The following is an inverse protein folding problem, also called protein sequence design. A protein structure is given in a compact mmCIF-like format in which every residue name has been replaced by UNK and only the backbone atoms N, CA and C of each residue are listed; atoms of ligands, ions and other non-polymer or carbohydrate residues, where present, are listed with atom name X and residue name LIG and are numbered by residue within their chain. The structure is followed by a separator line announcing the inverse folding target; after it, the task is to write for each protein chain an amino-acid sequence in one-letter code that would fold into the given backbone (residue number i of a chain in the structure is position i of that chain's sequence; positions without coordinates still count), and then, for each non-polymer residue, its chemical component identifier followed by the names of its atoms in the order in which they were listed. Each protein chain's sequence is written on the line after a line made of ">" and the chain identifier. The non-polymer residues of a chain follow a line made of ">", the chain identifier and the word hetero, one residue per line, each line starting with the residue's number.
data_IF_447188410174
#
_entry.id   IF_447188410174
#
_cell.length_a   1.000
_cell.length_b   1.000
_cell.length_c   1.000
_cell.angle_alpha   90.00
_cell.angle_beta   90.00
_cell.angle_gamma   90.00
#
_symmetry.space_group_name_H-M   'P 1'
#
loop_
_entity.id
_entity.type
_entity.pdbx_description
1 polymer ?
#
# COMPACT_ATOMS: atom_id res chain seq x y z
N UNK A 1 -8.67 19.66 -21.34
CA UNK A 1 -7.18 20.00 -21.74
C UNK A 1 -6.50 19.88 -22.82
N UNK A 2 -6.08 18.66 -23.06
CA UNK A 2 -5.79 17.84 -24.26
C UNK A 2 -6.06 18.90 -25.55
N UNK A 3 -6.94 19.32 -26.29
CA UNK A 3 -7.49 19.83 -27.23
C UNK A 3 -7.66 20.64 -27.20
N UNK A 4 -7.41 21.53 -26.34
CA UNK A 4 -7.35 22.94 -25.93
C UNK A 4 -5.70 23.55 -26.03
N UNK A 5 -4.87 22.79 -25.38
CA UNK A 5 -3.48 23.26 -25.70
C UNK A 5 -3.40 22.54 -27.33
N UNK A 6 -3.90 21.75 -27.82
CA UNK A 6 -3.59 21.22 -29.38
C UNK A 6 -3.73 22.31 -30.05
N UNK A 7 -4.87 22.92 -30.54
CA UNK A 7 -6.02 23.67 -30.87
C UNK A 7 -5.75 24.95 -31.00
N UNK A 8 -5.39 25.40 -29.92
CA UNK A 8 -5.46 26.76 -29.25
C UNK A 8 -4.84 27.41 -29.05
N UNK A 9 -3.68 27.05 -28.58
CA UNK A 9 -2.70 27.64 -27.94
C UNK A 9 -1.29 27.57 -29.37
N UNK A 10 -1.80 27.29 -30.19
CA UNK A 10 -0.38 27.07 -31.66
C UNK A 10 1.04 26.26 -31.27
N UNK A 11 1.39 25.82 -29.99
CA UNK A 11 2.62 25.28 -29.67
C UNK A 11 2.71 23.90 -30.62
N UNK A 12 1.78 23.34 -31.29
CA UNK A 12 2.25 22.30 -32.16
C UNK A 12 2.72 22.86 -33.53
N UNK A 13 2.39 23.70 -33.82
CA UNK A 13 3.10 24.61 -34.85
C UNK A 13 4.99 24.64 -35.07
N UNK A 14 5.17 24.43 -33.64
CA UNK A 14 6.82 24.88 -34.27
C UNK A 14 7.61 24.06 -33.72
N UNK A 15 8.53 23.56 -33.85
CA UNK A 15 9.21 22.35 -32.94
C UNK A 15 9.84 22.52 -31.51
N UNK A 16 11.12 22.42 -31.44
CA UNK A 16 11.09 22.80 -29.84
C UNK A 16 10.80 24.54 -29.24
N UNK A 17 10.37 24.80 -28.73
CA UNK A 17 9.91 26.06 -28.29
C UNK A 17 10.82 26.66 -27.58
N UNK A 18 11.94 25.65 -26.85
CA UNK A 18 12.90 26.13 -25.52
C UNK A 18 14.27 25.80 -25.97
N UNK A 19 14.11 25.61 -27.36
CA UNK A 19 15.87 25.88 -28.26
C UNK A 19 16.30 27.51 -28.34
N UNK A 20 17.43 27.08 -27.67
CA UNK A 20 18.54 28.70 -27.36
C UNK A 20 18.21 29.19 -26.49
N UNK A 21 17.13 28.52 -25.33
CA UNK A 21 17.23 29.04 -23.81
C UNK A 21 18.00 28.57 -22.91
N UNK A 22 19.14 29.76 -22.43
CA UNK A 22 20.39 29.50 -21.76
C UNK A 22 19.97 28.34 -20.50
N UNK A 23 18.99 29.16 -19.94
CA UNK A 23 18.45 28.17 -18.71
C UNK A 23 17.91 27.00 -18.99
N UNK A 24 17.35 26.77 -20.03
CA UNK A 24 16.86 25.65 -19.92
C UNK A 24 17.95 24.65 -20.18
N UNK A 25 18.82 24.90 -21.41
CA UNK A 25 19.80 24.06 -21.51
C UNK A 25 21.01 23.78 -20.29
N UNK A 26 21.29 24.76 -19.45
CA UNK A 26 21.67 24.37 -17.96
C UNK A 26 21.26 23.52 -17.37
N UNK A 27 19.75 23.47 -17.04
CA UNK A 27 18.72 22.77 -16.69
C UNK A 27 18.72 20.98 -17.36
N UNK A 28 18.77 21.27 -18.36
CA UNK A 28 18.83 19.70 -19.27
C UNK A 28 20.47 19.44 -19.84
N UNK A 29 21.74 19.95 -19.45
CA UNK A 29 22.67 19.76 -18.77
C UNK A 29 22.90 18.67 -17.52
N UNK A 30 22.25 19.51 -16.28
CA UNK A 30 22.70 19.32 -15.15
C UNK A 30 21.63 17.75 -14.73
N UNK A 31 20.40 17.55 -15.08
CA UNK A 31 20.00 16.35 -15.23
C UNK A 31 20.45 15.59 -15.95
N UNK A 32 20.95 15.51 -17.37
CA UNK A 32 21.49 14.29 -18.24
C UNK A 32 23.14 14.36 -17.13
N UNK A 33 23.64 14.81 -16.34
CA UNK A 33 25.07 14.44 -15.53
C UNK A 33 24.38 13.90 -14.49
N UNK A 34 23.30 14.67 -13.51
CA UNK A 34 22.72 13.43 -12.61
C UNK A 34 22.39 12.38 -12.89
N UNK A 35 21.61 12.03 -14.15
CA UNK A 35 21.04 10.62 -14.43
C UNK A 35 22.20 9.73 -15.19
N UNK A 36 23.02 10.70 -15.61
CA UNK A 36 24.64 9.55 -16.05
C UNK A 36 25.07 9.11 -15.01
N UNK A 37 25.21 9.65 -13.91
CA UNK A 37 26.01 9.23 -12.24
C UNK A 37 25.25 8.57 -11.63
N UNK A 38 24.08 8.46 -11.92
CA UNK A 38 22.75 7.31 -11.09
C UNK A 38 23.17 6.07 -12.01
N UNK A 39 22.80 5.96 -13.26
CA UNK A 39 23.18 4.91 -14.27
C UNK A 39 24.93 4.68 -13.80
N UNK A 40 26.24 5.38 -13.67
CA UNK A 40 27.33 4.83 -13.03
C UNK A 40 27.16 4.15 -11.92
N UNK A 41 26.56 4.33 -11.00
CA UNK A 41 26.21 3.67 -9.66
C UNK A 41 25.28 2.94 -9.65
N UNK A 42 24.30 2.49 -10.44
CA UNK A 42 24.08 1.32 -10.52
C UNK A 42 24.42 0.26 -11.28
N UNK A 43 25.52 0.19 -12.22
CA UNK A 43 26.38 -0.52 -12.83
C UNK A 43 27.52 -0.86 -12.10
N UNK A 44 27.94 -0.35 -10.97
CA UNK A 44 29.10 -0.14 -10.41
C UNK A 44 28.64 -1.56 -9.32
N UNK A 45 26.95 -1.19 -9.16
CA UNK A 45 26.46 -2.85 -8.36
C UNK A 45 26.29 -3.66 -8.75
N UNK A 46 26.99 -3.99 -9.91
CA UNK A 46 26.49 -5.03 -10.93
C UNK A 46 25.25 -5.31 -12.05
N UNK A 47 24.63 -4.22 -12.25
CA UNK A 47 23.55 -3.63 -13.20
C UNK A 47 22.36 -3.64 -11.78
N UNK A 48 20.96 -3.59 -12.94
CA UNK A 48 19.76 -3.15 -12.13
C UNK A 48 19.43 -4.01 -11.77
N UNK A 49 20.10 -5.24 -11.95
CA UNK A 49 18.89 -6.24 -10.72
C UNK A 49 19.65 -6.60 -10.03
N UNK A 50 20.89 -6.65 -9.44
CA UNK A 50 21.61 -6.45 -8.46
C UNK A 50 21.15 -5.17 -7.52
N UNK A 51 20.80 -4.19 -8.30
CA UNK A 51 20.75 -2.84 -7.37
C UNK A 51 19.12 -2.78 -7.30
N UNK A 52 18.23 -3.77 -7.76
CA UNK A 52 16.69 -4.51 -7.07
C UNK A 52 16.70 -4.85 -6.12
N UNK A 53 17.60 -6.28 -5.98
CA UNK A 53 17.96 -7.10 -5.09
C UNK A 53 18.55 -6.93 -3.95
N UNK A 54 19.60 -5.75 -3.95
CA UNK A 54 20.05 -5.48 -2.82
C UNK A 54 19.02 -3.67 -2.26
N UNK A 55 17.84 -3.60 -2.94
CA UNK A 55 17.03 -2.83 -2.32
C UNK A 55 17.76 -1.24 -2.13
N UNK A 56 18.56 -1.21 -3.11
CA UNK A 56 19.28 0.06 -3.63
C UNK A 56 17.87 1.35 -4.01
N UNK A 57 17.48 0.88 -5.09
CA UNK A 57 16.67 1.42 -5.89
C UNK A 57 14.82 1.97 -5.15
N UNK A 58 14.90 1.12 -4.51
CA UNK A 58 13.86 1.22 -3.63
C UNK A 58 13.39 1.99 -2.36
N UNK A 59 15.13 1.72 -1.69
CA UNK A 59 15.24 3.02 -0.96
C UNK A 59 15.54 4.04 -1.14
N UNK A 60 15.91 4.52 -2.13
CA UNK A 60 15.93 5.65 -3.21
C UNK A 60 14.95 6.60 -3.26
N UNK A 61 14.30 5.91 -3.49
CA UNK A 61 12.32 5.95 -3.91
C UNK A 61 11.58 6.50 -2.58
N UNK A 62 11.81 5.77 -1.49
CA UNK A 62 11.08 5.85 -0.18
C UNK A 62 11.90 7.23 0.22
N UNK A 63 13.37 7.40 0.46
CA UNK A 63 13.87 8.33 1.07
C UNK A 63 13.62 9.84 0.20
N UNK A 64 13.23 9.77 -1.07
CA UNK A 64 12.70 11.09 -2.15
C UNK A 64 11.69 11.92 -1.87
N UNK A 65 10.61 10.34 -1.20
CA UNK A 65 9.21 10.65 -1.29
C UNK A 65 9.54 10.91 0.32
N UNK A 66 9.64 10.51 1.04
CA UNK A 66 9.87 11.15 2.44
C UNK A 66 10.35 12.45 2.79
N UNK A 67 11.12 13.02 1.95
CA UNK A 67 12.08 14.38 1.77
C UNK A 67 11.11 15.39 1.18
N UNK A 68 10.21 14.63 0.51
CA UNK A 68 9.43 15.67 -0.34
C UNK A 68 8.06 15.90 0.77
N UNK A 69 7.41 14.85 1.59
CA UNK A 69 6.49 15.15 2.48
C UNK A 69 7.03 16.03 3.60
N UNK A 70 8.46 15.53 4.17
CA UNK A 70 8.63 16.61 5.59
C UNK A 70 9.00 18.09 4.96
N UNK A 71 9.18 18.54 3.77
CA UNK A 71 9.44 19.65 3.01
C UNK A 71 8.05 20.21 2.76
N UNK A 72 6.91 19.46 2.72
CA UNK A 72 5.21 20.30 2.89
C UNK A 72 4.53 20.39 4.15
N UNK A 73 5.25 19.29 4.98
CA UNK A 73 4.40 19.70 6.58
C UNK A 73 5.20 20.75 6.79
N UNK A 74 6.70 20.91 6.69
CA UNK A 74 7.23 22.16 7.14
C UNK A 74 6.76 23.37 6.28
N UNK A 75 6.09 23.70 5.65
CA UNK A 75 5.78 24.66 4.37
C UNK A 75 6.62 25.09 3.42
N UNK A 76 7.90 24.15 3.83
CA UNK A 76 8.77 24.74 2.36
C UNK A 76 8.34 24.38 0.84
N UNK A 77 7.95 23.08 0.87
CA UNK A 77 6.94 23.20 -0.17
C UNK A 77 5.46 23.69 -0.07
N UNK A 78 5.03 24.54 -0.94
CA UNK A 78 3.82 25.18 -1.04
C UNK A 78 2.79 23.99 -1.51
N UNK A 79 2.22 23.37 -1.12
CA UNK A 79 0.36 22.89 -2.01
C UNK A 79 -0.86 23.74 -1.66
N UNK A 80 -1.23 24.61 -2.54
CA UNK A 80 -2.55 25.08 -2.53
C UNK A 80 -3.75 24.47 -1.96
N UNK A 81 -4.52 24.44 -1.18
CA UNK A 81 -5.81 23.77 -1.22
C UNK A 81 -5.11 22.96 0.28
N UNK A 82 -4.17 21.94 0.08
CA UNK A 82 -3.42 21.60 1.13
C UNK A 82 -3.01 22.10 2.66
N UNK A 83 -2.25 22.58 2.30
CA UNK A 83 -1.33 23.15 3.52
C UNK A 83 -0.76 24.36 3.41
N UNK A 84 -1.53 25.56 2.63
CA UNK A 84 -1.47 26.42 2.16
C UNK A 84 -2.62 27.40 1.64
N UNK A 85 -3.35 27.96 1.63
CA UNK A 85 -4.77 28.61 1.35
C UNK A 85 -5.45 27.59 1.34
N UNK A 86 -6.09 26.92 2.78
CA UNK A 86 -6.96 26.31 2.75
C UNK A 86 -8.33 25.97 2.18
N UNK A 87 -8.61 27.57 2.48
CA UNK A 87 -10.01 27.93 2.17
C UNK A 87 -10.16 28.19 1.09
N UNK A 88 -11.54 27.46 0.17
CA UNK A 88 -12.33 27.56 -1.00
C UNK A 88 -13.74 28.27 -1.08
N UNK A 89 -14.19 28.95 -1.98
CA UNK A 89 -15.84 28.99 -2.40
C UNK A 89 -15.90 27.20 -2.68
N UNK A 90 -16.97 27.05 -1.93
CA UNK A 90 -17.76 25.90 -2.85
C UNK A 90 -17.73 25.51 -4.70
N UNK A 91 -16.89 24.77 -4.75
CA UNK A 91 -16.76 24.46 -5.79
C UNK A 91 -18.13 23.98 -7.20
N UNK A 92 -18.66 24.32 -7.96
CA UNK A 92 -19.54 24.01 -8.70
C UNK A 92 -19.87 22.60 -9.32
N UNK A 93 -18.26 22.51 -9.78
CA UNK A 93 -17.99 20.97 -10.51
C UNK A 93 -17.46 19.95 -9.46
N UNK A 94 -17.87 19.98 -7.76
CA UNK A 94 -17.19 19.40 -7.15
C UNK A 94 -18.89 18.72 -6.73
N UNK A 95 -18.72 17.70 -7.18
CA UNK A 95 -20.37 17.14 -7.00
C UNK A 95 -20.17 16.61 -5.74
N UNK A 96 -21.18 16.84 -5.14
CA UNK A 96 -20.88 16.97 -3.37
C UNK A 96 -21.68 15.34 -3.22
N UNK A 97 -22.29 14.84 -3.95
CA UNK A 97 -22.73 13.44 -4.09
C UNK A 97 -22.13 12.08 -4.19
N UNK A 98 -21.00 11.93 -4.43
CA UNK A 98 -19.96 11.22 -4.52
C UNK A 98 -20.19 10.39 -6.21
N UNK A 99 -20.96 11.11 -6.79
CA UNK A 99 -21.03 10.40 -8.16
C UNK A 99 -19.75 10.64 -9.24
N UNK A 100 -19.02 11.62 -8.55
CA UNK A 100 -17.57 11.98 -9.15
C UNK A 100 -16.79 10.17 -9.34
N UNK A 101 -17.00 9.61 -8.29
CA UNK A 101 -16.25 8.36 -8.09
C UNK A 101 -17.18 6.76 -8.74
N UNK A 102 -16.43 6.47 -10.05
CA UNK A 102 -16.77 5.62 -10.55
C UNK A 102 -16.72 4.16 -9.75
N UNK A 103 -17.59 3.52 -9.35
CA UNK A 103 -17.46 2.47 -8.63
C UNK A 103 -17.56 1.18 -9.48
N UNK A 104 -16.85 -0.16 -9.36
CA UNK A 104 -17.34 -1.25 -9.73
C UNK A 104 -18.12 -2.12 -9.09
N UNK A 105 -19.16 -2.94 -9.87
CA UNK A 105 -20.68 -3.34 -9.06
C UNK A 105 -19.87 -4.51 -8.41
N UNK A 106 -20.05 -5.22 -7.32
CA UNK A 106 -19.97 -6.67 -6.91
C UNK A 106 -20.88 -7.29 -7.91
N UNK A 107 -21.64 -7.55 -8.48
CA UNK A 107 -22.15 -8.48 -9.07
C UNK A 107 -20.92 -8.96 -10.40
N UNK A 108 -20.05 -7.39 -10.66
CA UNK A 108 -18.99 -8.48 -12.41
C UNK A 108 -18.15 -9.58 -11.26
N UNK A 109 -18.03 -9.82 -10.48
CA UNK A 109 -17.38 -11.05 -9.81
C UNK A 109 -17.51 -11.97 -9.77
N UNK A 110 -19.21 -12.40 -9.65
CA UNK A 110 -20.04 -12.84 -9.46
C UNK A 110 -20.47 -13.99 -10.81
N UNK A 111 -20.60 -12.61 -12.34
CA UNK A 111 -20.55 -12.83 -13.25
C UNK A 111 -19.52 -13.12 -14.01
N UNK A 112 -17.77 -12.77 -13.58
CA UNK A 112 -17.00 -13.33 -13.92
C UNK A 112 -16.83 -14.83 -13.36
N UNK A 113 -17.00 -15.13 -12.23
CA UNK A 113 -16.96 -16.69 -11.96
C UNK A 113 -17.54 -17.39 -12.71
N UNK A 114 -19.12 -17.08 -12.83
CA UNK A 114 -19.81 -18.49 -13.55
C UNK A 114 -19.69 -18.41 -15.37
N UNK A 115 -19.15 -17.22 -16.12
CA UNK A 115 -18.46 -16.88 -17.15
C UNK A 115 -17.05 -18.19 -17.32
N UNK A 116 -16.23 -17.99 -15.83
CA UNK A 116 -15.10 -19.07 -15.68
C UNK A 116 -15.41 -20.54 -15.33
N UNK A 117 -16.51 -20.90 -14.82
CA UNK A 117 -16.86 -22.35 -14.40
C UNK A 117 -17.62 -22.59 -15.76
N UNK A 118 -18.16 -22.02 -16.84
CA UNK A 118 -19.10 -22.32 -18.46
C UNK A 118 -17.58 -22.44 -18.90
N UNK A 119 -16.46 -21.78 -19.03
CA UNK A 119 -15.37 -21.66 -19.63
C UNK A 119 -14.83 -23.34 -19.53
N UNK A 120 -14.51 -23.18 -17.93
CA UNK A 120 -13.61 -24.84 -17.82
C UNK A 120 -14.45 -26.00 -18.02
N UNK A 121 -15.88 -26.08 -18.04
CA UNK A 121 -16.57 -27.11 -18.64
C UNK A 121 -16.89 -27.06 -20.02
N UNK A 122 -16.66 -26.78 -20.68
CA UNK A 122 -16.70 -26.80 -22.23
C UNK A 122 -15.28 -26.93 -22.65
N UNK A 123 -14.28 -27.01 -22.44
CA UNK A 123 -12.75 -27.35 -22.79
C UNK A 123 -12.55 -28.25 -22.78
N UNK A 124 -11.42 -28.80 -23.42
CA UNK A 124 -10.77 -30.33 -23.70
C UNK A 124 -9.61 -30.01 -22.59
N UNK A 125 -10.42 -30.95 -21.57
CA UNK A 125 -9.63 -31.45 -20.70
C UNK A 125 -8.38 -31.22 -20.75
N UNK A 126 -8.21 -33.05 -21.74
CA UNK A 126 -6.97 -33.81 -21.82
C UNK A 126 -6.13 -32.30 -22.55
N UNK A 127 -6.26 -31.64 -23.18
CA UNK A 127 -5.22 -30.63 -23.76
C UNK A 127 -4.70 -29.39 -23.07
N UNK A 128 -5.58 -29.21 -22.40
CA UNK A 128 -5.77 -28.49 -21.23
C UNK A 128 -3.86 -29.29 -20.22
N UNK A 129 -4.58 -30.16 -19.86
CA UNK A 129 -3.71 -30.65 -18.69
C UNK A 129 -2.46 -31.11 -19.56
N UNK A 130 -2.29 -31.59 -21.33
CA UNK A 130 -1.05 -31.62 -21.87
C UNK A 130 -0.22 -30.25 -21.98
N UNK A 131 -1.06 -29.07 -22.40
CA UNK A 131 -0.28 -27.78 -22.29
C UNK A 131 0.53 -27.44 -21.25
N UNK A 132 -0.07 -27.52 -20.51
CA UNK A 132 0.48 -27.13 -18.92
C UNK A 132 1.47 -27.97 -18.45
N UNK A 133 1.83 -29.37 -18.22
CA UNK A 133 2.79 -30.08 -18.34
C UNK A 133 3.95 -29.71 -19.60
N UNK A 134 3.57 -29.64 -20.53
CA UNK A 134 4.48 -29.37 -21.29
C UNK A 134 4.71 -27.51 -21.14
N UNK A 135 4.12 -26.76 -20.53
CA UNK A 135 4.57 -25.23 -20.00
C UNK A 135 5.71 -25.76 -18.75
N UNK A 136 5.09 -26.42 -17.62
CA UNK A 136 5.64 -26.83 -16.90
C UNK A 136 7.95 -27.62 -17.23
N UNK A 137 7.64 -28.22 -18.06
CA UNK A 137 8.16 -28.81 -18.45
C UNK A 137 9.55 -27.97 -19.33
N UNK A 138 9.03 -27.08 -19.93
CA UNK A 138 10.09 -26.30 -20.67
C UNK A 138 10.37 -25.45 -19.34
N UNK A 139 9.77 -25.10 -18.31
CA UNK A 139 9.71 -23.92 -17.74
C UNK A 139 11.18 -24.79 -16.68
N UNK A 140 11.23 -25.83 -16.34
CA UNK A 140 12.24 -26.91 -15.11
C UNK A 140 13.35 -26.97 -15.76
N UNK A 141 13.47 -27.10 -17.59
CA UNK A 141 13.65 -27.35 -18.15
C UNK A 141 14.77 -26.24 -18.77
N UNK A 142 14.52 -24.72 -18.42
CA UNK A 142 15.04 -23.52 -18.84
C UNK A 142 15.37 -23.07 -20.10
N UNK A 143 14.07 -23.75 -21.14
CA UNK A 143 13.48 -23.48 -22.52
C UNK A 143 12.76 -22.25 -22.90
N UNK A 144 12.49 -22.05 -23.66
CA UNK A 144 11.93 -20.75 -24.31
C UNK A 144 10.22 -21.19 -24.01
N UNK A 145 9.82 -20.44 -23.03
CA UNK A 145 8.17 -21.01 -22.12
C UNK A 145 7.48 -20.62 -23.31
N UNK A 146 7.38 -19.31 -24.24
CA UNK A 146 6.24 -18.81 -25.00
C UNK A 146 5.70 -19.76 -25.91
N UNK A 147 6.40 -20.68 -26.74
CA UNK A 147 5.74 -22.02 -27.40
C UNK A 147 4.70 -22.42 -26.65
N UNK A 148 5.25 -23.42 -25.50
CA UNK A 148 4.33 -24.14 -24.36
C UNK A 148 3.07 -23.23 -23.88
N UNK A 149 3.45 -21.50 -24.00
CA UNK A 149 2.40 -20.65 -23.58
C UNK A 149 1.04 -20.47 -24.33
N UNK A 150 1.41 -20.34 -25.73
CA UNK A 150 0.69 -20.17 -26.44
C UNK A 150 -0.02 -21.65 -26.81
N UNK A 151 0.52 -22.70 -26.56
CA UNK A 151 -0.47 -24.02 -26.96
C UNK A 151 -1.16 -23.84 -25.72
N UNK A 152 -0.90 -23.49 -23.98
CA UNK A 152 -1.98 -23.59 -23.14
C UNK A 152 -2.83 -22.39 -23.36
N UNK A 153 -2.86 -21.04 -24.68
CA UNK A 153 -4.04 -20.18 -24.72
C UNK A 153 -4.81 -20.71 -25.37
N UNK A 154 -4.56 -21.52 -26.83
CA UNK A 154 -5.47 -22.29 -27.82
C UNK A 154 -6.25 -23.13 -27.23
N UNK A 155 -5.49 -23.92 -25.75
CA UNK A 155 -6.02 -24.80 -24.93
C UNK A 155 -6.93 -24.29 -24.08
N UNK A 156 -7.22 -23.01 -23.92
CA UNK A 156 -8.23 -22.53 -22.83
C UNK A 156 -7.64 -22.83 -21.81
N UNK A 157 -6.61 -22.95 -21.46
CA UNK A 157 -5.45 -22.73 -19.79
C UNK A 157 -6.11 -20.91 -19.82
N UNK A 158 -6.57 -21.18 -18.52
CA UNK A 158 -6.69 -19.67 -17.82
C UNK A 158 -5.84 -19.08 -17.26
N UNK A 159 -5.12 -17.84 -17.17
CA UNK A 159 -4.34 -16.55 -16.71
C UNK A 159 -3.93 -17.48 -15.07
N UNK A 160 -4.97 -17.80 -14.32
CA UNK A 160 -5.08 -18.51 -13.26
C UNK A 160 -3.86 -19.90 -13.21
N UNK A 161 -4.36 -20.70 -14.03
CA UNK A 161 -3.86 -21.81 -14.00
C UNK A 161 -2.30 -21.89 -14.61
N UNK A 162 -2.23 -21.27 -15.82
CA UNK A 162 -1.07 -20.95 -16.23
C UNK A 162 0.06 -20.16 -15.38
N UNK A 163 -0.50 -19.11 -14.32
CA UNK A 163 0.49 -18.36 -13.20
C UNK A 163 0.99 -19.48 -12.09
N UNK A 164 -0.29 -20.38 -12.26
CA UNK A 164 0.30 -21.01 -10.86
C UNK A 164 1.03 -22.15 -11.39
N UNK A 165 0.78 -22.87 -12.72
CA UNK A 165 2.01 -23.78 -13.06
C UNK A 165 3.40 -23.43 -12.89
N UNK A 166 3.48 -22.07 -13.40
CA UNK A 166 5.06 -21.30 -12.95
C UNK A 166 5.21 -20.94 -12.04
N UNK A 167 4.42 -20.70 -10.86
CA UNK A 167 4.46 -20.36 -9.16
C UNK A 167 5.28 -21.68 -9.25
N UNK A 168 4.46 -23.20 -9.23
CA UNK A 168 5.68 -24.36 -8.96
C UNK A 168 6.85 -24.65 -9.43
N UNK A 169 7.48 -23.78 -10.52
CA UNK A 169 8.66 -23.69 -10.81
C UNK A 169 9.64 -22.64 -9.94
N UNK A 170 8.87 -21.58 -10.25
CA UNK A 170 9.79 -20.66 -9.92
C UNK A 170 9.79 -19.70 -8.92
N UNK A 171 8.70 -20.00 -8.22
CA UNK A 171 7.97 -19.73 -6.89
C UNK A 171 7.57 -18.10 -7.17
N UNK A 172 7.25 -17.38 -5.76
CA UNK A 172 6.97 -16.64 -5.73
C UNK A 172 7.94 -15.43 -5.21
N UNK A 173 7.73 -13.84 -6.09
CA UNK A 173 8.90 -13.21 -5.38
C UNK A 173 8.30 -12.19 -4.57
N UNK A 174 8.94 -11.84 -3.48
CA UNK A 174 9.01 -10.67 -2.25
C UNK A 174 9.77 -10.06 -2.94
N UNK A 175 9.88 -8.76 -2.67
CA UNK A 175 10.13 -7.30 -3.17
C UNK A 175 10.52 -6.97 -1.44
N UNK A 176 11.74 -6.75 -1.48
CA UNK A 176 12.69 -5.68 -0.29
C UNK A 176 11.64 -4.37 -0.41
N UNK A 177 11.28 -4.27 0.57
CA UNK A 177 10.45 -2.95 1.11
C UNK A 177 10.62 -1.66 0.86
N UNK A 178 12.42 -1.66 1.00
CA UNK A 178 12.94 -0.28 1.73
C UNK A 178 12.82 0.67 2.73
N UNK A 179 11.79 -0.26 3.61
CA UNK A 179 11.56 0.36 4.80
C UNK A 179 12.04 0.43 5.76
N UNK A 180 13.01 -0.93 5.98
CA UNK A 180 13.59 -1.53 6.74
C UNK A 180 14.83 -0.71 7.01
N UNK A 181 15.36 -0.11 6.04
CA UNK A 181 16.78 0.27 5.87
C UNK A 181 16.58 1.94 6.44
N UNK A 182 15.26 2.61 6.63
CA UNK A 182 15.12 4.23 6.84
C UNK A 182 14.65 4.23 8.18
N UNK A 183 14.14 3.05 8.96
CA UNK A 183 13.94 2.81 10.22
C UNK A 183 14.80 3.41 11.63
N UNK A 184 15.98 3.68 10.89
CA UNK A 184 17.23 4.42 11.71
C UNK A 184 17.93 5.50 11.67
N UNK A 185 16.71 6.76 11.42
CA UNK A 185 17.21 7.95 11.48
C UNK A 185 17.16 8.55 12.22
N UNK A 186 17.67 10.22 12.64
CA UNK A 186 17.36 10.69 13.87
C UNK A 186 16.02 11.79 13.68
N UNK A 187 15.60 12.06 14.32
CA UNK A 187 13.82 12.66 13.95
C UNK A 187 13.98 14.41 14.48
N UNK A 188 13.04 15.39 13.52
CA UNK A 188 13.15 16.30 13.47
C UNK A 188 12.39 16.85 14.86
N UNK A 189 12.29 18.34 15.34
CA UNK A 189 11.57 18.44 16.37
C UNK A 189 10.16 18.68 16.09
N UNK A 190 9.52 18.29 15.12
CA UNK A 190 8.17 17.86 14.95
C UNK A 190 7.60 16.93 15.52
N UNK A 191 7.94 16.29 15.56
CA UNK A 191 7.42 14.64 16.24
C UNK A 191 7.60 14.52 18.03
N UNK A 192 8.14 15.27 18.26
CA UNK A 192 8.77 14.84 20.24
C UNK A 192 7.25 14.72 20.68
N UNK A 193 6.18 15.66 20.49
CA UNK A 193 5.30 15.46 21.65
C UNK A 193 4.50 13.55 21.32
N UNK A 194 4.51 13.29 19.84
CA UNK A 194 3.89 12.17 19.63
C UNK A 194 5.10 11.06 20.15
N UNK A 195 6.52 11.16 20.24
CA UNK A 195 7.20 10.13 20.60
C UNK A 195 6.95 10.17 22.39
N UNK A 196 7.08 11.27 22.97
CA UNK A 196 6.46 11.61 24.17
C UNK A 196 5.06 10.89 24.79
N UNK A 197 4.28 10.61 23.96
CA UNK A 197 3.06 10.12 24.13
C UNK A 197 3.27 8.30 23.68
N UNK A 198 3.70 8.01 22.98
CA UNK A 198 4.27 6.73 22.67
C UNK A 198 5.51 5.64 23.82
N UNK A 199 6.26 6.48 23.99
CA UNK A 199 6.80 6.75 25.39
C UNK A 199 6.01 6.12 26.68
N UNK A 200 5.12 6.91 26.89
CA UNK A 200 3.77 7.04 27.95
C UNK A 200 3.22 5.95 27.96
N UNK A 201 2.50 5.70 26.80
CA UNK A 201 1.98 4.28 25.92
C UNK A 201 2.85 3.17 26.27
N UNK A 202 4.36 2.84 25.97
CA UNK A 202 5.23 2.19 25.92
C UNK A 202 4.83 1.31 27.65
N UNK A 203 5.43 2.63 28.45
CA UNK A 203 5.34 2.43 29.92
C UNK A 203 4.27 1.95 30.53
N UNK A 204 3.02 1.77 29.78
CA UNK A 204 1.92 1.15 30.49
C UNK A 204 1.89 -0.05 29.68
N UNK A 205 2.31 -0.54 29.04
CA UNK A 205 2.35 -1.38 27.84
C UNK A 205 3.14 -2.45 28.54
N UNK A 206 4.41 -1.73 29.03
CA UNK A 206 5.78 -2.75 29.21
C UNK A 206 6.42 -3.62 28.36
N UNK A 207 5.86 -2.71 26.81
CA UNK A 207 6.99 -2.51 25.83
C UNK A 207 6.64 -2.01 24.75
N UNK A 208 7.25 -1.70 23.62
CA UNK A 208 7.04 -0.74 23.01
C UNK A 208 5.59 -1.33 22.26
N UNK A 209 4.56 0.06 21.80
CA UNK A 209 3.63 -0.15 21.01
C UNK A 209 3.99 -0.95 19.32
N UNK A 210 3.38 -2.38 19.62
CA UNK A 210 3.50 -2.63 17.73
C UNK A 210 2.73 -2.45 17.06
N UNK A 211 2.98 -2.45 15.56
CA UNK A 211 2.11 -1.41 14.71
C UNK A 211 2.35 -2.33 13.47
N UNK A 212 1.42 -2.87 12.86
CA UNK A 212 1.13 -4.08 11.58
C UNK A 212 0.61 -3.32 10.65
N UNK A 213 1.61 -2.55 9.47
CA UNK A 213 1.00 -2.40 8.38
C UNK A 213 0.71 -2.98 7.42
N UNK A 214 -0.16 -3.47 6.53
CA UNK A 214 -0.77 -4.26 5.91
C UNK A 214 -1.08 -3.79 4.88
N UNK A 215 -1.00 -4.41 3.13
CA UNK A 215 -1.74 -4.23 2.28
C UNK A 215 -2.51 -5.78 1.58
N UNK A 216 -3.93 -4.99 2.04
CA UNK A 216 -4.49 -6.59 1.37
C UNK A 216 -4.84 -6.67 0.24
N UNK A 217 -4.48 -7.89 -0.62
CA UNK A 217 -5.24 -8.33 -1.92
C UNK A 217 -4.22 -7.95 -2.95
N UNK A 218 -4.33 -7.29 -3.91
CA UNK A 218 -3.46 -6.97 -4.92
C UNK A 218 -3.04 -5.80 -4.73
N UNK A 219 -3.61 -4.48 -4.82
CA UNK A 219 -2.91 -3.05 -4.30
C UNK A 219 -1.20 -3.34 -4.32
N UNK A 220 -0.64 -2.55 -5.59
CA UNK A 220 0.11 -1.92 -5.83
C UNK A 220 0.90 -0.38 -4.88
N UNK A 221 0.23 0.31 -4.49
CA UNK A 221 0.39 1.77 -4.03
C UNK A 221 1.16 1.92 -2.53
N UNK A 222 2.24 1.33 -3.18
CA UNK A 222 3.03 1.26 -1.01
C UNK A 222 3.45 3.05 -0.80
N UNK A 223 3.38 3.84 -1.70
CA UNK A 223 4.15 4.59 -0.95
C UNK A 223 3.23 5.62 0.25
N UNK A 224 1.92 5.04 0.49
CA UNK A 224 1.25 5.95 1.62
C UNK A 224 1.60 5.00 2.71
N UNK A 225 1.79 3.65 2.64
CA UNK A 225 2.01 2.08 3.65
C UNK A 225 3.21 2.56 4.26
N UNK A 226 4.44 2.71 3.27
CA UNK A 226 5.77 3.01 3.13
C UNK A 226 5.67 4.09 4.44
N UNK A 227 5.55 5.37 4.12
CA UNK A 227 5.41 6.81 4.53
C UNK A 227 4.66 6.30 6.02
N UNK A 228 3.50 6.29 6.51
CA UNK A 228 3.04 5.66 7.46
C UNK A 228 3.98 4.65 8.53
N UNK A 229 4.25 3.63 7.77
CA UNK A 229 5.88 3.20 8.84
C UNK A 229 6.80 3.30 8.91
N UNK A 230 7.38 4.85 8.32
CA UNK A 230 8.28 5.37 8.55
C UNK A 230 8.01 6.21 9.60
N UNK A 231 7.15 6.74 9.46
CA UNK A 231 6.82 7.84 10.53
C UNK A 231 6.45 7.32 11.83
N UNK A 232 5.88 6.30 11.93
CA UNK A 232 5.33 5.01 13.05
C UNK A 232 6.68 4.91 13.87
N UNK A 233 7.76 4.46 13.06
CA UNK A 233 8.97 3.85 13.50
C UNK A 233 9.57 5.14 14.11
N UNK A 234 9.97 6.31 13.74
CA UNK A 234 10.58 7.49 13.69
C UNK A 234 9.74 8.43 14.97
N UNK A 235 8.38 8.22 15.20
CA UNK A 235 8.02 7.77 16.73
C UNK A 235 7.45 7.18 17.90
N UNK A 236 8.36 6.09 17.20
CA UNK A 236 9.31 5.23 18.71
C UNK A 236 8.32 4.04 18.56
N UNK A 237 7.03 3.69 17.78
CA UNK A 237 6.37 2.21 17.37
C UNK A 237 7.38 1.54 16.94
N UNK A 238 7.12 -0.11 17.22
CA UNK A 238 8.13 -1.44 16.46
C UNK A 238 6.81 -1.86 15.65
N UNK A 239 7.60 -1.44 14.33
CA UNK A 239 6.39 -1.20 13.28
C UNK A 239 6.86 -2.69 12.34
N UNK A 240 5.55 -3.39 12.01
CA UNK A 240 5.78 -4.52 10.82
C UNK A 240 5.06 -4.13 9.59
N UNK A 241 6.31 -3.97 8.69
CA UNK A 241 5.31 -4.20 6.72
C UNK A 241 6.00 -5.14 6.28
N UNK A 242 5.45 -5.92 5.67
CA UNK A 242 6.12 -7.11 4.84
C UNK A 242 5.50 -6.61 2.88
N UNK A 243 5.79 -5.80 3.15
CA UNK A 243 5.27 -5.17 1.58
C UNK A 243 3.79 -5.34 0.90
N UNK A 244 3.52 -5.25 -0.07
CA UNK A 244 2.36 -5.15 -1.08
C UNK A 244 1.97 -6.72 -1.16
N UNK A 245 0.61 -6.73 -1.53
CA UNK A 245 -0.15 -8.28 -1.94
C UNK A 245 0.03 -9.14 -1.12
N UNK A 246 -0.60 -8.53 0.15
CA UNK A 246 -0.25 -9.85 1.12
C UNK A 246 -2.23 -10.88 1.43
N UNK A 247 -1.81 -11.59 1.57
CA UNK A 247 -3.61 -11.88 1.37
C UNK A 247 -4.49 -11.77 3.24
N UNK A 248 -5.35 -11.63 3.08
CA UNK A 248 -6.04 -11.38 4.42
C UNK A 248 -5.77 -12.00 5.68
N UNK A 249 -5.66 -13.37 5.33
CA UNK A 249 -5.00 -14.68 6.28
C UNK A 249 -3.75 -14.38 6.67
N UNK A 250 -2.49 -13.86 5.30
CA UNK A 250 -1.42 -13.74 5.92
C UNK A 250 -1.01 -12.66 7.20
N UNK A 251 -2.01 -11.41 6.79
CA UNK A 251 -2.05 -10.50 7.60
C UNK A 251 -2.58 -10.59 9.10
N UNK A 252 -3.36 -11.74 8.96
CA UNK A 252 -4.19 -11.94 10.70
C UNK A 252 -3.04 -13.00 10.60
N UNK A 253 -2.51 -13.94 10.09
CA UNK A 253 -1.06 -14.78 10.70
C UNK A 253 0.02 -13.91 11.36
N UNK A 254 0.35 -13.29 10.50
CA UNK A 254 1.48 -11.75 11.41
C UNK A 254 0.89 -11.17 12.35
N UNK A 255 -0.17 -10.70 12.35
CA UNK A 255 -0.79 -9.87 13.77
C UNK A 255 -0.82 -10.63 15.05
N UNK A 256 -0.91 -12.01 14.86
CA UNK A 256 -0.99 -13.00 15.63
C UNK A 256 0.27 -13.56 16.37
N UNK A 257 1.11 -13.65 15.29
CA UNK A 257 2.10 -14.18 15.93
C UNK A 257 3.25 -13.44 16.46
N UNK A 258 3.19 -11.88 15.86
CA UNK A 258 4.07 -10.91 16.40
C UNK A 258 3.17 -9.74 17.60
N UNK A 259 1.97 -10.49 17.84
CA UNK A 259 1.27 -9.78 19.49
C UNK A 259 0.65 -8.49 19.42
N UNK A 260 0.79 -8.18 17.70
CA UNK A 260 0.18 -6.60 17.52
C UNK A 260 -0.22 -5.67 18.21
N UNK A 261 -0.43 -4.28 18.67
CA UNK A 261 -1.49 -3.19 19.37
C UNK A 261 -2.25 -2.95 18.48
N UNK A 262 -1.79 -2.44 17.36
CA UNK A 262 -2.51 -2.13 16.35
C UNK A 262 -2.83 -2.54 15.04
N UNK A 263 -3.24 -2.90 13.95
CA UNK A 263 -3.10 -3.30 12.05
C UNK A 263 -3.63 -1.95 11.78
N UNK A 264 -2.49 -1.61 10.50
CA UNK A 264 -3.05 -0.52 9.89
C UNK A 264 -3.30 -1.13 8.09
N UNK A 265 -4.38 -1.18 7.65
CA UNK A 265 -4.70 -1.49 6.47
C UNK A 265 -4.59 -0.43 5.58
N UNK A 266 -3.53 -0.62 4.54
CA UNK A 266 -2.93 0.48 3.32
C UNK A 266 -3.80 0.32 2.13
N UNK A 267 -5.12 0.76 1.28
CA UNK A 267 -5.66 0.09 0.41
C UNK A 267 -6.19 1.37 -0.70
N UNK A 268 -5.93 1.04 -2.07
CA UNK A 268 -6.21 2.55 -3.18
C UNK A 268 -7.08 1.72 -4.22
N UNK A 269 -7.11 0.13 -4.03
CA UNK A 269 -7.78 -0.44 -5.37
C UNK A 269 -9.08 -0.40 -5.28
N UNK A 270 -9.69 0.48 -4.25
CA UNK A 270 -11.40 0.24 -4.69
C UNK A 270 -11.94 -1.38 -4.07
N UNK A 271 -11.09 -2.11 -3.95
CA UNK A 271 -11.38 -3.13 -3.29
C UNK A 271 -11.57 -3.12 -1.44
N UNK A 272 -11.66 -1.68 -0.93
CA UNK A 272 -11.56 -1.93 0.60
C UNK A 272 -13.16 -2.63 1.53
N UNK A 273 -14.10 -2.26 0.91
CA UNK A 273 -15.21 -3.27 1.90
C UNK A 273 -14.81 -4.43 1.60
N UNK A 274 -15.04 -5.46 0.83
CA UNK A 274 -14.80 -7.06 1.00
C UNK A 274 -13.29 -7.38 1.34
N UNK A 275 -12.06 -6.67 0.93
CA UNK A 275 -11.21 -6.80 1.93
C UNK A 275 -11.05 -7.04 3.15
N UNK A 276 -11.37 -5.75 3.45
CA UNK A 276 -11.58 -5.29 4.77
C UNK A 276 -12.69 -6.21 5.94
N UNK A 277 -14.03 -6.29 5.67
CA UNK A 277 -14.35 -7.46 5.79
C UNK A 277 -14.02 -9.10 5.96
N UNK A 278 -13.11 -9.52 5.14
CA UNK A 278 -12.10 -10.45 5.01
C UNK A 278 -11.56 -10.41 6.26
N UNK A 279 -10.69 -9.78 6.24
CA UNK A 279 -9.54 -9.72 7.38
C UNK A 279 -10.29 -9.62 8.49
N UNK A 280 -11.56 -8.38 9.11
CA UNK A 280 -12.11 -8.12 10.43
C UNK A 280 -12.45 -9.73 10.47
N UNK A 281 -13.15 -10.33 9.78
CA UNK A 281 -14.05 -11.64 9.92
C UNK A 281 -12.61 -12.34 10.61
N UNK A 282 -11.55 -13.18 9.92
CA UNK A 282 -10.48 -13.76 10.58
C UNK A 282 -9.49 -13.17 11.72
N UNK A 283 -9.70 -11.98 11.43
CA UNK A 283 -8.87 -11.66 13.02
C UNK A 283 -10.07 -11.74 14.37
N UNK A 284 -11.25 -11.71 14.20
CA UNK A 284 -12.46 -12.34 15.18
C UNK A 284 -12.02 -13.74 15.26
N UNK A 285 -12.37 -14.46 14.14
CA UNK A 285 -12.15 -16.35 14.25
C UNK A 285 -10.15 -16.32 14.88
N UNK A 286 -9.66 -15.92 14.93
CA UNK A 286 -8.07 -15.73 15.50
C UNK A 286 -8.20 -15.58 16.78
N UNK A 287 -9.40 -14.92 17.58
CA UNK A 287 -9.15 -13.93 18.66
C UNK A 287 -8.77 -12.38 19.01
N UNK A 288 -8.27 -11.88 17.92
CA UNK A 288 -7.82 -10.86 17.75
C UNK A 288 -8.89 -9.93 17.35
N UNK A 289 -9.99 -9.97 17.67
CA UNK A 289 -11.27 -9.21 17.79
C UNK A 289 -11.04 -7.59 18.29
N UNK A 290 -10.13 -7.70 19.76
CA UNK A 290 -10.33 -6.11 20.35
C UNK A 290 -8.78 -5.89 19.90
N UNK A 291 -7.82 -5.85 19.01
CA UNK A 291 -6.91 -5.06 18.69
C UNK A 291 -7.23 -4.28 17.54
N UNK A 292 -7.46 -2.96 17.76
CA UNK A 292 -7.68 -2.04 16.76
C UNK A 292 -7.06 -2.21 15.11
N UNK A 293 -8.27 -1.86 14.57
CA UNK A 293 -7.95 -1.95 12.86
C UNK A 293 -8.08 -0.39 12.21
N UNK A 294 -7.14 0.23 11.88
CA UNK A 294 -7.47 1.49 11.11
C UNK A 294 -7.33 1.02 9.52
N UNK A 295 -8.03 1.98 8.75
CA UNK A 295 -7.84 1.61 7.14
C UNK A 295 -7.21 3.28 6.82
N UNK A 296 -6.68 3.03 5.61
CA UNK A 296 -6.42 4.28 5.08
C UNK A 296 -6.46 3.98 3.50
N UNK A 297 -6.65 4.95 3.23
CA UNK A 297 -6.66 4.81 1.43
C UNK A 297 -7.38 5.63 0.92
N UNK A 298 -7.77 5.79 -0.87
CA UNK A 298 -9.14 6.37 -1.35
C UNK A 298 -10.32 5.49 -1.04
N UNK A 299 -10.69 6.27 0.25
CA UNK A 299 -12.32 5.33 0.51
C UNK A 299 -13.22 6.48 0.51
N UNK A 300 -14.23 6.19 -0.35
CA UNK A 300 -15.43 7.34 -0.73
C UNK A 300 -16.45 7.52 0.98
N UNK A 301 -16.69 8.14 1.10
CA UNK A 301 -17.67 8.50 2.31
C UNK A 301 -18.66 7.86 2.66
N UNK A 302 -19.35 7.60 2.06
CA UNK A 302 -20.65 6.28 1.97
C UNK A 302 -19.85 5.04 2.35
N UNK A 303 -18.54 4.54 2.44
CA UNK A 303 -17.77 3.05 2.49
C UNK A 303 -17.48 3.19 4.01
N UNK A 304 -16.72 4.43 4.70
CA UNK A 304 -16.57 4.84 5.58
C UNK A 304 -17.26 4.52 6.83
N UNK A 305 -18.70 4.44 6.70
CA UNK A 305 -19.90 4.39 7.47
C UNK A 305 -20.18 2.69 7.15
N UNK A 306 -20.08 1.99 6.46
CA UNK A 306 -20.01 0.70 5.92
C UNK A 306 -18.59 0.03 7.15
N UNK A 307 -18.05 0.48 6.67
CA UNK A 307 -15.89 0.06 7.22
C UNK A 307 -16.33 0.15 8.50
N UNK A 308 -16.84 1.13 9.28
CA UNK A 308 -17.06 1.17 10.83
C UNK A 308 -18.06 0.88 11.56
N UNK A 309 -18.77 0.22 10.70
CA UNK A 309 -19.91 -0.71 11.09
C UNK A 309 -19.24 -1.96 11.07
N UNK A 310 -18.55 -2.58 10.34
CA UNK A 310 -17.61 -4.05 10.27
C UNK A 310 -16.20 -4.57 11.26
N UNK A 311 -16.53 -2.89 11.94
CA UNK A 311 -15.62 -2.49 13.11
C UNK A 311 -14.31 -2.14 12.95
N UNK A 312 -14.01 -1.10 11.77
CA UNK A 312 -13.06 -0.83 11.98
C UNK A 312 -12.87 0.36 12.26
N UNK A 313 -11.74 0.89 13.22
CA UNK A 313 -12.02 1.96 14.80
C UNK A 313 -11.83 3.48 13.80
N UNK A 314 -10.85 3.40 12.65
CA UNK A 314 -10.81 4.88 12.41
C UNK A 314 -10.46 4.71 10.42
N UNK A 315 -10.69 5.46 9.58
CA UNK A 315 -10.17 5.54 8.32
C UNK A 315 -9.87 6.82 7.91
N UNK A 316 -8.88 6.85 7.28
CA UNK A 316 -7.86 7.53 6.85
C UNK A 316 -7.68 8.08 5.42
N UNK A 317 -8.31 9.03 4.99
CA UNK A 317 -8.26 9.43 3.54
C UNK A 317 -7.55 10.43 2.96
N UNK A 318 -7.16 10.87 1.59
CA UNK A 318 -6.25 12.03 1.03
C UNK A 318 -6.45 13.37 1.77
N UNK A 319 -7.49 13.43 2.86
CA UNK A 319 -7.71 14.88 3.29
C UNK A 319 -6.86 14.89 5.00
N UNK A 320 -6.73 13.05 5.04
CA UNK A 320 -5.76 13.40 6.50
C UNK A 320 -4.47 13.06 6.30
N UNK A 321 -3.85 14.19 5.57
CA UNK A 321 -2.19 14.53 5.32
C UNK A 321 -1.27 14.75 6.34
N UNK A 322 -1.49 15.07 7.96
CA UNK A 322 -1.11 15.28 9.05
C UNK A 322 -0.68 13.62 9.42
N UNK A 323 0.27 13.24 9.43
CA UNK A 323 0.99 12.05 9.56
C UNK A 323 1.05 11.97 11.28
N UNK A 324 1.54 13.32 11.96
CA UNK A 324 1.76 13.12 13.33
C UNK A 324 0.07 13.10 14.11
N UNK A 325 -1.19 13.57 13.48
CA UNK A 325 -2.43 13.03 14.51
C UNK A 325 -2.27 11.85 14.14
N UNK A 326 -2.17 11.38 12.77
CA UNK A 326 -2.72 9.51 12.44
C UNK A 326 -1.64 9.16 13.91
N UNK A 327 -0.75 9.54 13.74
CA UNK A 327 0.57 8.39 14.85
C UNK A 327 -0.30 8.55 16.89
N UNK A 328 -0.48 10.34 16.77
CA UNK A 328 -1.32 10.52 18.13
C UNK A 328 -2.85 9.31 18.10
N UNK A 329 -3.43 9.27 16.78
CA UNK A 329 -4.88 8.42 17.01
C UNK A 329 -4.55 7.24 17.37
N UNK A 330 -3.41 6.88 16.85
CA UNK A 330 -2.99 5.16 17.08
C UNK A 330 -2.74 5.02 18.38
N UNK A 331 -1.78 6.27 19.12
CA UNK A 331 -1.72 5.71 20.55
C UNK A 331 -2.89 5.59 21.54
N UNK A 332 -3.59 6.58 20.83
CA UNK A 332 -4.77 6.70 21.69
C UNK A 332 -5.94 5.74 21.64
N UNK A 333 -6.03 5.17 20.23
CA UNK A 333 -7.09 3.73 20.31
C UNK A 333 -6.86 2.62 20.81
N UNK A 334 -4.75 2.32 21.05
CA UNK A 334 -4.28 1.41 21.78
C UNK A 334 -4.77 1.82 23.47
N UNK A 335 -4.57 3.07 23.78
CA UNK A 335 -4.42 2.90 25.32
C UNK A 335 -5.85 2.99 25.68
N UNK A 336 -6.86 3.04 24.69
CA UNK A 336 -8.37 2.75 25.20
C UNK A 336 -8.74 1.71 25.40
N UNK A 337 -8.20 0.55 24.67
CA UNK A 337 -8.44 -0.88 24.62
C UNK A 337 -7.52 -1.62 25.70
N UNK A 338 -6.83 -0.92 26.03
CA UNK A 338 -5.75 -1.54 26.76
C UNK A 338 -6.43 -1.02 28.25
N UNK A 339 -6.70 0.05 28.54
CA UNK A 339 -7.91 0.51 29.52
C UNK A 339 -9.26 -0.14 29.99
N UNK A 340 -9.98 -0.70 28.76
CA UNK A 340 -10.73 -1.57 28.80
C UNK A 340 -10.43 -3.02 29.36
N UNK A 341 -9.25 -3.79 28.94
CA UNK A 341 -8.98 -4.80 28.97
C UNK A 341 -8.48 -5.03 31.03
N UNK A 342 -7.90 -3.96 31.03
CA UNK A 342 -7.86 -3.89 32.72
C UNK A 342 -9.21 -3.67 33.57
N UNK A 343 -9.98 -2.62 33.03
CA UNK A 343 -11.72 -2.80 33.78
C UNK A 343 -11.84 -4.29 33.57
N UNK A 344 -12.18 -4.92 32.48
CA UNK A 344 -12.47 -6.14 32.51
C UNK A 344 -12.08 -7.23 33.68
N UNK A 345 -10.63 -7.70 33.54
CA UNK A 345 -10.22 -8.01 34.66
C UNK A 345 -10.38 -7.62 36.17
N UNK A 346 -10.23 -6.80 36.13
CA UNK A 346 -10.73 -5.99 37.51
C UNK A 346 -12.01 -6.12 38.20
N UNK A 347 -12.54 -6.47 37.46
CA UNK A 347 -14.07 -6.78 37.72
C UNK A 347 -14.73 -8.09 37.79
N UNK A 348 -14.27 -9.09 36.54
CA UNK A 348 -13.96 -10.53 36.69
C UNK A 348 -13.43 -10.90 38.12
N UNK A 349 -12.52 -10.19 38.73
CA UNK A 349 -11.79 -10.44 40.02
C UNK A 349 -12.75 -10.55 41.06
N UNK A 350 -13.20 -9.43 40.95
CA UNK A 350 -14.61 -8.79 42.29
C UNK A 350 -15.48 -9.28 42.18
N UNK A 351 -15.66 -10.36 40.87
CA UNK A 351 -17.23 -11.25 41.09
C UNK A 351 -16.75 -12.72 41.55
N UNK A 352 -15.08 -12.85 41.29
CA UNK A 352 -14.82 -14.53 41.69
C UNK A 352 -14.91 -14.52 43.33
N UNK A 353 -14.50 -13.80 43.84
CA UNK A 353 -14.47 -13.91 45.54
C UNK A 353 -15.55 -13.83 46.23
N UNK A 354 -16.73 -13.89 45.97
CA UNK A 354 -18.23 -14.30 46.12
C UNK A 354 -18.60 -15.94 46.53
#
# INVERSE_FOLDING_TARGET
>A
MQQIVAYESDLLDYGDIFDGSKEIENKVEALKAEARAELGRVLALGGAIAAIESGYMKKALVESNAERLRAIEAGETKVVGVNAFTSSEPSPLAVEDGQSIMTVSDAVEYEQIEKLKAWRASRDAKAVTAALKKLEAAARENRNIMEPSIACAKAQVTTGEWGETLRLVFGEYRAPTGVTLLMRGEASQSIADVRQAVEALARKLGTRPKFLVGKPGLDGHSNGAEQIAVRAADCGFEVSYDGIRLTPEQIVAAALDQCVHVVGLSILSGSHVPLMRDVMNRMRAAGLGRVPVVAGGIIPPEDVLVLKQLGIAKVYTPKDFDMNRIMTDLVRLIDARESERAATISCAMTQGTG
#
